data_IF_779175963210
#
_entry.id   IF_779175963210
#
_cell.length_a   1.000
_cell.length_b   1.000
_cell.length_c   1.000
_cell.angle_alpha   90.00
_cell.angle_beta   90.00
_cell.angle_gamma   90.00
#
_symmetry.space_group_name_H-M   'P 1'
#
loop_
_entity.id
_entity.type
_entity.pdbx_description
1 polymer ?
#
# COMPACT_ATOMS: atom_id res chain seq x y z
N UNK A 1 -21.53 -16.36 -2.86
CA UNK A 1 -20.74 -15.53 -1.21
C UNK A 1 -21.32 -14.39 -1.37
N UNK A 2 -21.90 -13.82 -0.57
CA UNK A 2 -22.45 -12.72 -0.55
C UNK A 2 -21.76 -12.06 0.01
N UNK A 3 -21.28 -10.59 -0.04
CA UNK A 3 -19.99 -9.86 0.62
C UNK A 3 -20.45 -9.01 1.64
N UNK A 4 -19.72 -9.50 2.78
CA UNK A 4 -20.92 -8.26 3.76
C UNK A 4 -20.30 -6.58 3.69
N UNK A 5 -21.18 -5.82 3.61
CA UNK A 5 -21.32 -4.65 3.02
C UNK A 5 -21.75 -4.14 4.79
N UNK A 6 -20.87 -3.03 5.27
CA UNK A 6 -21.12 -2.56 6.62
C UNK A 6 -22.37 -1.33 6.08
N UNK A 7 -23.07 -1.55 7.01
CA UNK A 7 -24.37 -0.23 6.99
C UNK A 7 -24.26 0.45 8.16
N UNK A 8 -23.17 0.77 8.50
CA UNK A 8 -22.95 1.87 9.05
C UNK A 8 -21.15 2.27 9.30
N UNK A 9 -20.42 3.48 9.75
CA UNK A 9 -19.28 3.81 9.68
C UNK A 9 -18.91 3.16 10.99
N UNK A 10 -19.62 3.35 12.31
CA UNK A 10 -19.81 2.33 13.34
C UNK A 10 -19.09 0.92 13.55
N UNK A 11 -19.31 0.24 12.37
CA UNK A 11 -19.71 -1.25 12.17
C UNK A 11 -18.61 -1.54 11.63
N UNK A 12 -18.09 -0.89 10.49
CA UNK A 12 -16.55 -0.22 9.84
C UNK A 12 -15.49 -0.49 10.80
N UNK A 13 -16.30 0.23 11.96
CA UNK A 13 -14.71 0.78 12.80
C UNK A 13 -14.37 -0.26 13.74
N UNK A 14 -16.12 -1.11 14.04
CA UNK A 14 -15.97 -2.40 15.11
C UNK A 14 -14.94 -3.12 14.64
N UNK A 15 -15.20 -3.66 13.41
CA UNK A 15 -14.17 -4.95 12.33
C UNK A 15 -13.20 -4.35 12.41
N UNK A 16 -12.46 -3.47 11.97
CA UNK A 16 -11.11 -3.20 11.64
C UNK A 16 -11.02 -3.28 13.24
N UNK A 17 -10.86 -3.02 14.60
CA UNK A 17 -11.15 -3.26 15.53
C UNK A 17 -10.90 -4.85 16.13
N UNK A 18 -11.33 -5.43 15.64
CA UNK A 18 -11.58 -6.64 15.58
C UNK A 18 -10.61 -7.51 14.72
N UNK A 19 -10.18 -6.89 13.78
CA UNK A 19 -8.91 -7.28 13.10
C UNK A 19 -7.68 -7.34 14.01
N UNK A 20 -7.57 -5.99 14.53
CA UNK A 20 -6.74 -5.69 15.47
C UNK A 20 -6.65 -6.74 16.24
N UNK A 21 -7.26 -7.23 17.28
CA UNK A 21 -7.53 -7.57 18.12
C UNK A 21 -8.32 -8.82 18.00
N UNK A 22 -8.11 -9.93 17.77
CA UNK A 22 -8.38 -10.97 17.86
C UNK A 22 -8.64 -11.65 18.81
N UNK A 23 -9.59 -12.10 19.53
CA UNK A 23 -9.76 -12.65 20.77
C UNK A 23 -8.93 -14.06 20.89
N UNK A 24 -9.29 -14.78 22.26
CA UNK A 24 -7.85 -15.58 22.81
C UNK A 24 -7.81 -16.30 22.01
N UNK A 25 -6.74 -16.59 21.19
CA UNK A 25 -6.16 -17.85 20.53
C UNK A 25 -5.34 -17.01 19.07
N UNK A 26 -5.19 -16.09 18.68
CA UNK A 26 -5.11 -15.61 17.55
C UNK A 26 -3.89 -14.52 17.48
N UNK A 27 -2.85 -14.50 16.71
CA UNK A 27 -1.91 -13.42 16.75
C UNK A 27 -2.56 -12.09 16.21
N UNK A 28 -2.22 -10.94 17.14
CA UNK A 28 -2.22 -9.87 16.98
C UNK A 28 -1.98 -8.98 15.52
N UNK A 29 -2.87 -8.95 14.49
CA UNK A 29 -2.22 -8.15 13.50
C UNK A 29 -2.05 -7.04 13.67
N UNK A 30 -0.78 -6.44 12.91
CA UNK A 30 -0.03 -4.93 12.92
C UNK A 30 -1.44 -4.06 12.09
N UNK A 31 -1.41 -3.07 12.27
CA UNK A 31 -2.08 -2.00 11.07
C UNK A 31 -1.61 -2.27 9.79
N UNK A 32 -0.05 -2.30 9.48
CA UNK A 32 0.62 -2.13 8.34
C UNK A 32 0.24 -3.74 7.81
N UNK A 33 -0.28 -5.13 8.18
CA UNK A 33 -0.41 -6.18 7.82
C UNK A 33 -1.75 -6.09 7.45
N UNK A 34 -2.47 -5.64 8.42
CA UNK A 34 -4.06 -4.97 7.76
C UNK A 34 -4.00 -4.01 6.49
N UNK A 35 -3.51 -3.57 6.48
CA UNK A 35 -3.44 -2.38 5.34
C UNK A 35 -3.16 -3.16 3.84
N UNK A 36 -2.09 -4.01 3.95
CA UNK A 36 -2.08 -5.16 2.72
C UNK A 36 -2.73 -5.55 2.27
N UNK A 37 -3.66 -6.52 3.32
CA UNK A 37 -4.73 -7.71 3.22
C UNK A 37 -6.24 -7.03 3.21
N UNK A 38 -6.22 -5.77 2.99
CA UNK A 38 -7.86 -5.19 3.18
C UNK A 38 -8.37 -5.99 1.85
N UNK A 39 -9.51 -6.56 1.86
CA UNK A 39 -9.88 -6.95 0.85
C UNK A 39 -11.05 -5.91 0.01
N UNK A 40 -10.91 -5.81 -1.45
CA UNK A 40 -11.41 -4.92 -2.47
C UNK A 40 -12.60 -4.37 -1.95
N UNK A 41 -13.80 -4.92 -1.43
CA UNK A 41 -14.63 -4.66 -0.76
C UNK A 41 -14.85 -3.34 0.50
N UNK A 42 -13.74 -4.10 0.97
CA UNK A 42 -13.70 -3.17 2.38
C UNK A 42 -13.10 -1.65 2.23
N UNK A 43 -12.23 -1.85 0.84
CA UNK A 43 -12.14 -0.60 0.71
C UNK A 43 -12.96 0.31 -0.07
N UNK A 44 -14.41 -0.27 -0.57
CA UNK A 44 -15.23 0.82 -0.84
C UNK A 44 -15.50 1.28 0.28
N UNK A 45 -16.02 0.58 1.58
CA UNK A 45 -16.64 1.00 2.34
C UNK A 45 -15.58 2.41 3.27
N UNK A 46 -14.43 2.02 3.30
CA UNK A 46 -13.56 3.06 3.49
C UNK A 46 -13.59 4.50 2.74
N UNK A 47 -14.04 4.10 1.50
CA UNK A 47 -14.06 5.10 -0.14
C UNK A 47 -14.90 6.20 0.48
N UNK A 48 -15.90 5.02 1.14
CA UNK A 48 -17.61 5.94 1.50
C UNK A 48 -17.56 6.81 2.78
N UNK A 49 -16.98 5.77 3.68
CA UNK A 49 -17.08 6.97 5.32
C UNK A 49 -15.72 7.13 5.68
N UNK A 50 -14.56 7.16 4.81
CA UNK A 50 -13.23 7.35 5.40
C UNK A 50 -12.47 8.08 4.20
N UNK A 51 -13.33 8.71 3.17
CA UNK A 51 -11.95 9.10 1.60
C UNK A 51 -10.98 9.77 1.76
N UNK A 52 -10.75 10.32 3.45
CA UNK A 52 -9.35 11.39 3.13
C UNK A 52 -8.17 9.95 3.52
N UNK A 53 -8.85 8.81 4.34
CA UNK A 53 -7.68 7.50 4.10
C UNK A 53 -7.28 6.82 2.83
N UNK A 54 -8.20 7.07 1.93
CA UNK A 54 -8.33 6.47 0.57
C UNK A 54 -6.92 7.40 -0.06
N UNK A 55 -7.46 8.91 -0.15
CA UNK A 55 -5.95 9.83 -0.80
C UNK A 55 -4.54 9.13 -0.08
N UNK A 56 -4.64 9.03 1.33
CA UNK A 56 -3.16 8.93 1.96
C UNK A 56 -3.02 7.28 1.18
N UNK A 57 -4.10 6.11 0.97
CA UNK A 57 -3.25 4.93 0.46
C UNK A 57 -2.90 5.19 -0.67
N UNK A 58 -3.76 6.09 -1.96
CA UNK A 58 -3.19 6.26 -3.05
C UNK A 58 -1.88 7.15 -3.17
N UNK A 59 -1.60 7.70 -2.37
CA UNK A 59 -0.34 8.70 -2.33
C UNK A 59 1.02 7.85 -1.92
N UNK A 60 0.51 7.00 -0.83
CA UNK A 60 1.39 5.95 -0.59
C UNK A 60 1.95 5.47 -1.78
N UNK A 61 0.71 4.79 -2.26
CA UNK A 61 0.85 3.29 -3.51
C UNK A 61 1.78 4.42 -4.84
N UNK A 62 1.43 5.70 -4.93
CA UNK A 62 2.11 6.24 -5.83
C UNK A 62 3.68 6.99 -5.53
N UNK A 63 3.96 6.90 -4.14
CA UNK A 63 5.06 7.34 -3.78
C UNK A 63 6.04 5.45 -4.09
N UNK A 64 5.45 4.75 -3.60
CA UNK A 64 6.04 3.36 -3.47
C UNK A 64 6.37 3.22 -5.16
N UNK A 65 5.75 3.11 -6.13
CA UNK A 65 5.93 2.71 -7.28
C UNK A 65 7.04 3.87 -8.32
N UNK A 66 6.78 5.41 -7.99
CA UNK A 66 8.25 5.85 -8.01
C UNK A 66 9.33 5.85 -7.60
N UNK A 67 9.05 5.58 -6.36
CA UNK A 67 10.68 4.77 -6.02
C UNK A 67 10.90 3.89 -7.15
N UNK A 68 10.24 2.92 -7.25
CA UNK A 68 10.57 1.45 -7.62
C UNK A 68 11.02 1.57 -8.97
N UNK A 69 10.58 2.30 -9.63
CA UNK A 69 10.74 2.93 -10.94
C UNK A 69 12.34 3.87 -11.33
N UNK A 70 12.70 4.64 -10.41
CA UNK A 70 13.61 5.17 -9.94
C UNK A 70 14.72 4.35 -9.78
N UNK A 71 14.27 3.30 -8.53
CA UNK A 71 15.75 2.05 -8.50
C UNK A 71 15.55 0.82 -9.61
N UNK A 72 14.52 0.60 -10.43
CA UNK A 72 14.75 0.18 -11.60
C UNK A 72 15.41 0.74 -12.55
N UNK A 73 15.36 2.37 -12.71
CA UNK A 73 15.79 3.02 -13.79
C UNK A 73 17.23 2.88 -13.44
N UNK A 74 17.76 3.55 -11.76
CA UNK A 74 19.40 2.74 -11.64
C UNK A 74 19.83 2.10 -12.00
N UNK A 75 19.17 0.77 -11.72
CA UNK A 75 19.74 -0.72 -11.98
C UNK A 75 20.19 -0.34 -13.48
N UNK A 76 19.48 0.10 -14.61
CA UNK A 76 19.42 -0.60 -15.89
C UNK A 76 20.36 0.64 -16.54
N UNK A 77 20.13 2.06 -16.03
CA UNK A 77 21.46 2.84 -16.35
C UNK A 77 22.54 1.99 -16.14
N UNK A 78 22.80 1.51 -17.63
CA UNK A 78 24.42 1.17 -18.23
C UNK A 78 25.34 2.37 -17.75
N UNK A 79 26.29 2.03 -16.69
CA UNK A 79 27.19 3.26 -16.59
C UNK A 79 27.80 3.38 -18.29
N UNK A 80 27.22 4.44 -18.59
CA UNK A 80 27.96 4.34 -19.98
C UNK A 80 29.13 5.68 -19.39
N UNK A 81 30.41 4.64 -19.48
CA UNK A 81 31.75 5.05 -19.10
C UNK A 81 31.96 6.42 -20.40
N UNK A 82 32.42 7.26 -20.11
CA UNK A 82 32.79 8.62 -21.32
C UNK A 82 33.66 7.47 -21.99
N UNK A 83 33.42 7.25 -23.45
CA UNK A 83 34.45 6.68 -24.38
C UNK A 83 35.77 7.21 -23.91
N UNK A 84 37.02 6.58 -23.49
CA UNK A 84 38.21 6.84 -23.27
C UNK A 84 39.22 7.65 -24.39
N UNK A 85 38.81 8.62 -23.81
CA UNK A 85 39.40 10.29 -24.59
C UNK A 85 40.60 9.14 -24.98
N UNK A 86 40.71 8.76 -26.41
CA UNK A 86 41.88 8.40 -27.20
C UNK A 86 42.92 10.04 -27.47
N UNK A 87 43.49 9.64 -26.80
CA UNK A 87 44.41 11.31 -26.70
C UNK A 87 45.46 10.78 -27.84
N UNK A 88 45.57 11.57 -28.99
CA UNK A 88 46.83 11.09 -29.39
C UNK A 88 47.66 11.85 -29.47
N UNK A 89 48.84 12.28 -28.22
CA UNK A 89 49.80 13.07 -28.76
C UNK A 89 51.03 12.13 -27.74
#
# INVERSE_FOLDING_TARGET
MTTPSYQTRDELRAFLRLCLTPGHGREKRSVETLARLMHPWLLDDIAEYAPHLMQLRTAADTAQANYLTALETWITAETIEPPAEDTPR
#
